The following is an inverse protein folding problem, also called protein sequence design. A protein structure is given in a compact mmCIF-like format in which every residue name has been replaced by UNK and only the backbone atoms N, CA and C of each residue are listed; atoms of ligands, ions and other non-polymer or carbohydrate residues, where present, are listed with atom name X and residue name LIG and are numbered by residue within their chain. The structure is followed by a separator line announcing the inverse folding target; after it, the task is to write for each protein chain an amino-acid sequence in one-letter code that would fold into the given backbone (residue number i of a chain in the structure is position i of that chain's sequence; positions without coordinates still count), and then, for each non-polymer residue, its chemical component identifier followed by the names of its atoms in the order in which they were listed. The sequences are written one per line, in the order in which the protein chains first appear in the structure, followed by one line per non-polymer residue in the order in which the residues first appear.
data_IF_185573926294
#
_entry.id   IF_185573926294
#
_cell.length_a   1.000
_cell.length_b   1.000
_cell.length_c   1.000
_cell.angle_alpha   90.00
_cell.angle_beta   90.00
_cell.angle_gamma   90.00
#
_symmetry.space_group_name_H-M   'P 1'
#
loop_
_entity.id
_entity.type
_entity.pdbx_description
1 polymer ?
#
# COMPACT_ATOMS: atom_id res chain seq x y z
N UNK A 1 -9.00 -13.25 7.69
CA UNK A 1 -9.32 -11.66 6.67
C UNK A 1 -9.46 -11.42 5.75
N UNK A 2 -10.16 -10.94 5.45
CA UNK A 2 -10.25 -10.53 3.72
C UNK A 2 -9.25 -8.91 3.26
N UNK A 3 -9.70 -8.75 1.92
CA UNK A 3 -8.51 -8.13 1.06
C UNK A 3 -9.14 -6.34 1.76
N UNK A 4 -10.33 -6.44 2.12
CA UNK A 4 -10.56 -4.95 2.44
C UNK A 4 -10.72 -5.26 4.21
N UNK A 5 -9.98 -4.19 4.77
CA UNK A 5 -10.08 -3.78 6.51
C UNK A 5 -11.35 -3.63 7.08
N UNK A 6 -10.90 -3.12 8.37
CA UNK A 6 -12.56 -2.89 8.85
C UNK A 6 -12.73 -1.46 8.72
N UNK A 7 -11.66 -0.35 7.72
CA UNK A 7 -11.92 0.84 7.45
C UNK A 7 -12.94 0.99 6.12
N UNK A 8 -12.84 -0.29 5.58
CA UNK A 8 -12.99 0.03 3.94
C UNK A 8 -11.96 0.10 3.09
N UNK A 9 -10.73 -0.24 3.48
CA UNK A 9 -9.22 -0.03 2.77
C UNK A 9 -8.65 -1.44 2.62
N UNK A 10 -7.86 -1.29 1.25
CA UNK A 10 -7.45 -2.19 0.77
C UNK A 10 -5.96 -1.75 0.79
N UNK A 11 -4.87 -2.22 1.56
CA UNK A 11 -3.40 -1.72 1.46
C UNK A 11 -2.92 -2.59 0.71
N UNK A 12 -1.99 -1.81 -0.33
CA UNK A 12 -0.84 -2.21 -1.08
C UNK A 12 0.41 -1.77 -0.64
N UNK A 13 1.26 -2.90 -0.66
CA UNK A 13 2.76 -2.21 -0.36
C UNK A 13 3.68 -2.55 -1.46
N UNK A 14 4.32 -1.46 -1.80
CA UNK A 14 5.30 -1.66 -3.68
C UNK A 14 6.42 -1.72 -2.54
N UNK A 15 7.01 -2.33 -3.71
CA UNK A 15 8.92 -3.10 -3.13
C UNK A 15 9.37 -2.33 -3.13
N UNK A 16 9.67 -0.64 -2.96
CA UNK A 16 9.94 0.07 -2.10
C UNK A 16 9.27 1.07 -1.05
N UNK A 17 8.73 0.66 -0.59
CA UNK A 17 7.94 0.17 0.61
C UNK A 17 8.73 -0.41 1.48
N UNK A 18 8.24 -2.22 0.88
CA UNK A 18 9.00 -2.83 1.61
C UNK A 18 10.55 -3.02 1.83
N UNK A 19 11.02 -2.25 0.49
CA UNK A 19 12.93 -2.01 1.03
C UNK A 19 13.50 -0.79 2.16
N UNK A 20 12.62 0.06 2.41
CA UNK A 20 12.44 0.83 3.54
C UNK A 20 12.33 0.52 4.25
N UNK A 21 10.98 -0.56 4.94
CA UNK A 21 11.03 -1.08 5.66
C UNK A 21 11.62 -1.75 6.17
N UNK A 22 12.80 -2.73 5.97
CA UNK A 22 13.47 -3.65 5.54
C UNK A 22 15.26 -2.64 6.18
N UNK A 23 15.06 -1.27 5.95
CA UNK A 23 15.91 -1.00 6.14
C UNK A 23 16.59 0.02 7.81
N UNK A 24 14.86 -0.41 8.43
CA UNK A 24 14.90 -0.30 9.47
C UNK A 24 15.68 -0.75 10.41
N UNK A 25 15.68 -0.11 11.58
CA UNK A 25 16.49 -1.45 12.83
C UNK A 25 15.33 -2.34 13.31
N UNK A 26 15.72 -3.93 13.28
CA UNK A 26 14.51 -4.88 13.77
C UNK A 26 13.23 -4.44 14.57
N UNK A 27 13.91 -4.02 15.55
CA UNK A 27 13.09 -3.93 16.73
C UNK A 27 11.92 -2.90 16.23
N UNK A 28 12.30 -1.83 15.27
CA UNK A 28 11.10 -0.65 14.52
C UNK A 28 10.48 -1.84 13.37
N UNK A 29 11.06 -2.38 12.75
CA UNK A 29 9.94 -3.35 11.80
C UNK A 29 9.21 -3.85 12.58
N UNK A 30 9.11 -4.66 13.77
CA UNK A 30 8.27 -5.15 14.67
C UNK A 30 7.08 -3.99 14.92
N UNK A 31 7.80 -3.17 15.58
CA UNK A 31 6.60 -1.54 15.79
C UNK A 31 5.73 -1.11 14.69
N UNK A 32 6.86 -0.86 13.86
CA UNK A 32 5.73 -0.35 12.60
C UNK A 32 5.11 -1.60 12.33
N UNK A 33 5.16 -2.49 12.04
CA UNK A 33 4.51 -3.99 11.56
C UNK A 33 3.51 -4.23 12.55
N UNK A 34 3.52 -4.19 13.83
CA UNK A 34 2.03 -3.84 14.78
C UNK A 34 1.41 -3.57 14.99
N UNK A 35 1.67 -1.88 14.20
CA UNK A 35 1.21 -0.95 14.22
C UNK A 35 0.29 -1.04 12.90
N UNK A 36 0.61 -1.04 11.74
CA UNK A 36 0.07 -1.72 10.32
C UNK A 36 -1.50 -2.55 10.88
N UNK A 37 -0.69 -3.60 11.58
CA UNK A 37 -1.94 -4.82 12.01
C UNK A 37 -3.36 -4.03 12.85
N UNK A 38 -2.62 -3.12 13.99
CA UNK A 38 -3.65 -2.33 14.58
C UNK A 38 -4.22 -1.67 13.93
N UNK A 39 -3.65 -0.95 13.36
CA UNK A 39 -4.96 -0.11 12.26
C UNK A 39 -5.59 -0.86 10.92
N UNK A 40 -5.23 -1.94 10.73
CA UNK A 40 -5.77 -2.94 9.58
C UNK A 40 -6.73 -3.44 10.69
N UNK A 41 -6.97 -3.78 11.82
CA UNK A 41 -8.05 -3.99 12.48
C UNK A 41 -8.87 -3.01 13.33
N UNK A 42 -8.74 -2.35 12.66
CA UNK A 42 -9.75 -0.73 13.00
C UNK A 42 -9.44 0.48 13.90
N UNK A 43 -8.28 0.41 14.56
CA UNK A 43 -7.19 1.65 15.00
C UNK A 43 -7.25 2.87 14.70
N UNK A 44 -7.50 4.25 14.53
CA UNK A 44 -7.71 4.99 14.30
C UNK A 44 -6.03 5.55 13.38
N UNK A 45 -5.69 6.13 12.02
CA UNK A 45 -4.34 6.07 12.20
C UNK A 45 -4.48 7.95 11.91
N UNK A 46 -3.82 8.54 12.51
CA UNK A 46 -2.68 9.68 11.85
C UNK A 46 -2.51 9.87 10.74
N UNK A 47 -3.22 10.74 9.84
CA UNK A 47 -2.83 11.10 8.36
C UNK A 47 -2.95 12.12 8.21
N UNK A 48 -2.37 13.11 7.47
CA UNK A 48 -2.43 14.19 6.62
C UNK A 48 -2.57 14.63 5.14
N UNK A 49 -2.84 15.08 4.63
CA UNK A 49 -2.43 15.74 3.13
C UNK A 49 -1.28 16.36 3.01
N UNK A 50 -0.77 15.81 2.05
CA UNK A 50 0.98 16.44 1.52
C UNK A 50 0.51 17.42 0.17
N UNK A 51 0.25 18.72 0.75
CA UNK A 51 -0.25 19.75 0.29
C UNK A 51 0.31 20.10 -1.49
N UNK A 52 1.67 19.19 -1.49
CA UNK A 52 2.19 18.76 -2.98
C UNK A 52 1.49 17.56 -3.38
N UNK A 53 0.69 17.42 -4.79
CA UNK A 53 0.46 16.25 -5.56
C UNK A 53 -0.20 14.85 -5.26
N UNK A 54 -1.20 14.90 -4.04
CA UNK A 54 -2.16 13.99 -3.95
C UNK A 54 -1.51 12.87 -3.53
N UNK A 55 -0.33 13.09 -2.65
CA UNK A 55 0.22 12.10 -1.84
C UNK A 55 -0.27 12.24 -0.32
N UNK A 56 -0.09 11.37 0.61
CA UNK A 56 -0.76 11.70 1.94
C UNK A 56 0.43 10.90 2.93
N UNK A 57 0.76 11.89 4.33
CA UNK A 57 1.58 11.22 5.14
C UNK A 57 0.61 10.75 5.84
N UNK A 58 1.18 9.49 6.41
CA UNK A 58 0.63 8.69 7.91
C UNK A 58 2.15 8.59 9.11
N UNK A 59 1.10 9.35 10.25
CA UNK A 59 2.44 9.40 11.07
C UNK A 59 2.19 7.54 12.05
N UNK A 60 3.12 6.91 12.19
CA UNK A 60 3.35 5.62 12.35
C UNK A 60 3.34 5.78 13.86
N UNK A 61 4.46 6.54 14.29
CA UNK A 61 4.51 7.25 16.06
C UNK A 61 5.55 8.13 15.72
N UNK A 62 5.74 9.17 17.22
CA UNK A 62 6.07 10.46 16.95
C UNK A 62 8.05 10.37 16.30
N UNK A 63 8.22 9.48 16.09
CA UNK A 63 9.55 9.19 15.08
C UNK A 63 9.72 9.02 13.82
N UNK A 64 8.36 8.59 13.39
CA UNK A 64 8.42 7.68 12.31
C UNK A 64 6.99 8.19 11.31
N UNK A 65 7.43 8.12 9.88
CA UNK A 65 6.43 8.46 9.20
C UNK A 65 6.54 7.64 8.06
N UNK A 66 4.92 7.13 7.36
CA UNK A 66 5.41 6.71 6.01
C UNK A 66 4.56 7.85 4.78
N UNK A 67 4.52 7.75 3.75
CA UNK A 67 3.85 8.40 2.39
C UNK A 67 3.55 7.46 2.12
N UNK A 68 2.16 7.40 1.04
CA UNK A 68 1.39 7.01 0.23
C UNK A 68 0.19 7.60 -0.43
N UNK A 69 -0.15 6.85 -1.38
CA UNK A 69 -1.47 7.73 -2.09
C UNK A 69 -2.44 6.78 -1.69
N UNK A 70 -3.88 7.49 -2.48
CA UNK A 70 -5.10 7.17 -1.91
C UNK A 70 -5.87 7.66 -3.41
N UNK A 71 -6.56 6.45 -3.86
CA UNK A 71 -6.90 6.36 -4.59
C UNK A 71 -8.69 5.81 -4.80
N UNK A 72 -9.66 5.47 -5.50
CA UNK A 72 -10.73 4.70 -5.84
C UNK A 72 -10.31 3.34 -6.50
N UNK A 73 -11.38 2.85 -6.11
CA UNK A 73 -11.09 1.15 -6.67
C UNK A 73 -11.10 1.46 -8.22
N UNK A 74 -11.96 2.38 -8.49
CA UNK A 74 -11.81 2.37 -10.39
C UNK A 74 -10.75 2.95 -10.74
N UNK A 75 -10.04 4.13 -10.13
CA UNK A 75 -9.12 4.64 -10.59
C UNK A 75 -7.61 3.23 -10.90
N UNK A 76 -7.93 2.72 -9.45
CA UNK A 76 -6.58 1.71 -9.13
C UNK A 76 -6.42 0.78 -10.52
N UNK A 77 -7.92 0.31 -10.21
CA UNK A 77 -8.38 -0.39 -11.85
C UNK A 77 -7.76 -0.13 -13.23
N UNK A 78 -8.27 1.37 -13.36
CA UNK A 78 -8.26 1.54 -15.09
C UNK A 78 -6.42 2.06 -14.99
N UNK A 79 -5.77 2.05 -14.01
CA UNK A 79 -4.55 2.86 -14.07
C UNK A 79 -3.29 0.82 -14.00
N UNK A 80 -4.25 -0.19 -13.93
CA UNK A 80 -3.59 -1.42 -13.90
C UNK A 80 -2.55 -1.62 -12.08
N UNK A 81 -2.74 -0.79 -11.36
CA UNK A 81 -2.10 -0.96 -10.12
C UNK A 81 -2.48 -2.51 -9.20
N UNK A 82 -4.19 -3.08 -9.60
CA UNK A 82 -4.74 -3.96 -9.29
C UNK A 82 -4.46 -5.00 -10.43
N UNK A 83 -3.74 -6.21 -9.81
CA UNK A 83 -3.92 -7.53 -10.79
C UNK A 83 -5.70 -7.88 -10.87
N UNK A 84 -6.08 -8.29 -11.86
CA UNK A 84 -7.00 -9.20 -12.01
C UNK A 84 -7.34 -10.18 -10.90
N UNK A 85 -6.34 -10.95 -10.24
CA UNK A 85 -6.81 -11.77 -9.54
C UNK A 85 -7.48 -11.29 -7.92
N UNK A 86 -6.19 -10.18 -7.58
CA UNK A 86 -7.11 -8.65 -6.44
C UNK A 86 -8.35 -8.15 -6.86
N UNK A 87 -8.57 -8.16 -7.94
CA UNK A 87 -9.71 -7.48 -8.51
C UNK A 87 -10.80 -8.19 -8.07
N UNK A 88 -10.76 -9.40 -8.91
CA UNK A 88 -12.01 -10.61 -8.49
C UNK A 88 -11.98 -10.69 -6.93
N UNK A 89 -10.86 -10.93 -5.97
CA UNK A 89 -11.21 -11.01 -4.76
C UNK A 89 -12.22 -10.35 -3.81
N UNK A 90 -11.54 -8.84 -4.26
CA UNK A 90 -12.06 -7.59 -3.71
C UNK A 90 -13.85 -7.89 -4.11
N UNK A 91 -13.75 -7.92 -5.28
CA UNK A 91 -15.36 -7.86 -6.36
C UNK A 91 -16.09 -9.08 -5.02
N UNK A 92 -15.13 -9.84 -4.84
CA UNK A 92 -16.16 -11.07 -4.29
C UNK A 92 -16.96 -10.78 -2.89
N UNK A 93 -15.84 -10.03 -1.85
CA UNK A 93 -15.88 -9.82 -0.36
C UNK A 93 -17.11 -8.68 -0.65
N UNK A 94 -16.84 -7.78 -1.24
CA UNK A 94 -17.90 -6.76 -1.70
C UNK A 94 -19.27 -7.35 -1.82
N UNK A 95 -19.40 -8.08 -2.60
CA UNK A 95 -20.53 -9.21 -2.87
C UNK A 95 -21.42 -9.79 -1.84
N UNK A 96 -19.96 -10.34 -1.17
CA UNK A 96 -20.60 -11.68 -0.25
C UNK A 96 -20.79 -10.61 1.11
N UNK A 97 -20.30 -9.56 1.84
CA UNK A 97 -20.69 -8.85 2.63
C UNK A 97 -20.82 -7.66 2.74
N UNK A 98 -21.88 -7.28 1.52
CA UNK A 98 -22.52 -5.82 1.06
C UNK A 98 -21.65 -4.99 1.64
N UNK A 99 -20.22 -4.91 1.21
CA UNK A 99 -19.32 -3.86 1.97
C UNK A 99 -19.57 -2.83 0.09
N UNK A 100 -19.28 -1.61 0.90
CA UNK A 100 -19.28 -0.49 0.07
C UNK A 100 -17.55 -0.47 -1.31
N UNK A 101 -17.38 0.32 -2.22
CA UNK A 101 -16.68 0.17 -2.71
C UNK A 101 -15.15 0.84 -2.09
N UNK A 102 -14.04 0.29 -1.79
CA UNK A 102 -13.32 0.29 -1.08
C UNK A 102 -12.31 1.08 -1.42
N UNK A 103 -11.60 2.08 -0.54
CA UNK A 103 -10.64 3.13 -0.89
C UNK A 103 -9.35 2.17 -1.19
N UNK A 104 -8.06 2.69 -1.91
CA UNK A 104 -6.89 1.84 -1.66
C UNK A 104 -5.96 3.13 -2.01
N UNK A 105 -5.29 2.50 -0.83
CA UNK A 105 -4.07 2.76 -0.33
C UNK A 105 -2.66 2.25 -0.58
N UNK A 106 -1.51 3.25 -1.34
CA UNK A 106 -0.88 2.91 -1.92
C UNK A 106 0.40 2.88 -1.17
N UNK A 107 1.21 2.63 -0.44
CA UNK A 107 2.49 2.31 0.66
C UNK A 107 3.57 3.02 -0.47
N UNK A 108 4.38 3.60 -0.38
CA UNK A 108 5.53 3.88 -1.42
C UNK A 108 6.82 3.89 -0.21
N UNK A 109 6.80 4.58 1.06
CA UNK A 109 7.73 4.87 1.47
C UNK A 109 7.54 4.96 3.30
N UNK A 110 8.65 4.36 4.11
CA UNK A 110 8.10 4.86 5.91
C UNK A 110 9.85 5.22 6.10
N UNK A 111 9.87 5.56 6.89
CA UNK A 111 10.96 5.72 7.74
C UNK A 111 11.39 6.84 8.84
N UNK A 112 11.99 7.48 8.76
CA UNK A 112 11.96 8.57 10.31
C UNK A 112 11.66 9.76 10.05
N UNK A 113 10.84 10.73 10.86
CA UNK A 113 10.49 12.20 10.73
C UNK A 113 10.98 12.79 10.12
N UNK A 114 12.93 12.85 9.82
CA UNK A 114 13.73 13.75 9.62
C UNK A 114 13.98 13.43 8.18
N UNK A 115 14.20 12.04 7.73
CA UNK A 115 13.87 11.25 6.19
C UNK A 115 12.82 12.15 5.62
N UNK A 116 11.58 11.84 6.13
CA UNK A 116 10.11 12.19 5.50
C UNK A 116 10.56 13.62 4.90
N UNK A 117 10.86 14.87 6.04
CA UNK A 117 11.06 16.08 5.76
C UNK A 117 11.85 16.60 4.65
N UNK A 118 12.57 15.56 4.37
CA UNK A 118 13.70 15.42 3.43
C UNK A 118 12.72 15.09 1.59
N UNK A 119 12.37 13.82 2.01
CA UNK A 119 11.63 13.34 0.93
C UNK A 119 9.96 14.00 0.32
N UNK A 120 9.33 14.33 1.30
CA UNK A 120 7.74 15.04 1.34
C UNK A 120 7.83 15.58 0.27
N UNK A 121 9.03 16.88 -0.14
CA UNK A 121 8.82 17.81 -1.48
C UNK A 121 9.12 17.24 -2.34
N UNK A 122 10.01 15.73 -2.59
CA UNK A 122 10.09 15.26 -3.96
C UNK A 122 9.35 14.00 -4.49
N UNK A 123 8.22 13.42 -3.57
CA UNK A 123 8.00 12.18 -3.92
C UNK A 123 6.25 12.57 -4.10
N UNK A 124 6.58 12.69 -5.73
CA UNK A 124 5.27 12.41 -6.51
C UNK A 124 3.98 11.51 -6.16
N UNK A 125 2.55 11.47 -6.84
CA UNK A 125 2.02 10.35 -6.78
C UNK A 125 2.30 9.81 -8.01
N UNK A 126 2.65 10.65 -9.38
CA UNK A 126 3.03 9.74 -10.39
C UNK A 126 4.19 8.62 -10.09
N UNK A 127 5.48 8.91 -9.20
CA UNK A 127 6.41 7.56 -8.75
C UNK A 127 5.56 6.46 -7.71
N UNK A 128 4.51 6.98 -7.21
CA UNK A 128 3.75 6.20 -5.87
C UNK A 128 2.90 5.24 -7.36
N UNK A 129 2.22 5.52 -7.84
CA UNK A 129 1.92 4.98 -8.88
C UNK A 129 2.56 4.06 -9.22
N UNK A 130 3.72 4.40 -10.68
CA UNK A 130 4.52 3.28 -11.25
C UNK A 130 5.20 2.63 -10.78
N UNK A 131 5.19 2.79 -8.88
CA UNK A 131 5.99 1.58 -8.39
C UNK A 131 4.87 0.85 -8.01
N UNK A 132 3.70 1.00 -7.85
CA UNK A 132 2.84 0.27 -7.75
C UNK A 132 2.48 -0.50 -8.80
N UNK A 133 2.71 0.28 -10.26
CA UNK A 133 2.09 -0.96 -11.40
C UNK A 133 3.54 -1.72 -11.72
N UNK A 134 4.67 -1.95 -10.83
CA UNK A 134 5.62 -2.09 -11.41
C UNK A 134 5.97 -3.49 -10.13
N UNK A 135 4.99 -3.08 -9.11
CA UNK A 135 5.18 -3.95 -8.25
C UNK A 135 3.88 -5.15 -8.37
N UNK A 136 3.14 -4.78 -8.92
CA UNK A 136 1.95 -5.82 -9.04
C UNK A 136 2.28 -6.86 -10.38
N UNK A 137 2.95 -5.81 -11.67
CA UNK A 137 3.73 -6.39 -12.59
C UNK A 137 4.71 -7.40 -11.96
N UNK A 138 5.40 -7.52 -11.21
CA UNK A 138 6.67 -8.42 -10.80
C UNK A 138 5.90 -9.42 -10.02
N UNK A 139 4.48 -9.26 -9.19
CA UNK A 139 4.39 -10.79 -8.38
C UNK A 139 3.01 -11.45 -9.35
N UNK A 140 2.30 -11.13 -10.57
CA UNK A 140 1.89 -11.74 -11.58
C UNK A 140 2.68 -12.46 -12.09
N UNK A 141 4.27 -12.24 -12.72
CA UNK A 141 5.37 -12.86 -13.41
C UNK A 141 5.29 -14.38 -12.01
N UNK A 142 5.89 -13.81 -11.00
CA UNK A 142 6.48 -14.96 -9.57
C UNK A 142 5.27 -15.85 -9.93
N UNK A 143 3.64 -15.70 -10.54
CA UNK A 143 2.95 -16.71 -10.45
C UNK A 143 2.42 -17.11 -11.52
N UNK A 144 3.33 -16.91 -12.84
CA UNK A 144 3.26 -17.65 -13.94
C UNK A 144 3.64 -19.03 -13.82
N UNK A 145 2.69 -20.38 -13.84
CA UNK A 145 3.43 -21.52 -13.69
C UNK A 145 4.64 -22.00 -14.83
N UNK A 146 5.65 -22.50 -13.82
CA UNK A 146 6.63 -22.98 -14.54
C UNK A 146 6.24 -24.64 -15.92
N UNK A 147 5.64 -23.41 -16.68
CA UNK A 147 5.48 -24.02 -17.79
C UNK A 147 7.21 -24.84 -18.20
N UNK A 148 7.24 -26.18 -17.56
CA UNK A 148 8.72 -27.33 -18.00
C UNK A 148 7.99 -27.49 -19.33
N UNK A 149 9.06 -27.68 -19.99
CA UNK A 149 8.86 -28.07 -21.60
C UNK A 149 8.93 -29.82 -20.84
N UNK A 150 7.82 -30.26 -21.32
CA UNK A 150 7.93 -32.03 -21.28
C UNK A 150 9.17 -32.37 -22.43
N UNK A 151 10.06 -33.06 -22.26
CA UNK A 151 11.05 -34.03 -23.18
C UNK A 151 9.50 -35.30 -23.38
#
# INVERSE_FOLDING_TARGET
MGYINAHGIVSIRTTAFNASLRALPEQLVTQASALYQRWSEGAPLKHKDLIVSGTWQAEINPRHRAIFAKMSLEEACSQGVLSERIKRAIDREMKDEGKVAPSIWIWHWVGTHETYNRLAHSVKRKQVLDAAINTAANRDQRTAPLSSPRP
#
